data_IF_642428938981
#
_entry.id   IF_642428938981
#
_cell.length_a   1.000
_cell.length_b   1.000
_cell.length_c   1.000
_cell.angle_alpha   90.00
_cell.angle_beta   90.00
_cell.angle_gamma   90.00
#
_symmetry.space_group_name_H-M   'P 1'
#
loop_
_entity.id
_entity.type
_entity.pdbx_description
1 polymer ?
#
# COMPACT_ATOMS: atom_id res chain seq x y z
N UNK A 1 21.12 -24.32 -7.93
CA UNK A 1 21.43 -23.10 -8.68
C UNK A 1 22.93 -22.60 -8.16
N UNK A 2 23.34 -22.33 -7.07
CA UNK A 2 24.68 -22.20 -6.58
C UNK A 2 25.29 -23.37 -6.73
N UNK A 3 26.58 -23.18 -7.37
CA UNK A 3 27.52 -24.21 -8.34
C UNK A 3 27.36 -24.61 -9.14
N UNK A 4 26.01 -24.24 -10.11
CA UNK A 4 26.36 -24.51 -11.49
C UNK A 4 26.39 -23.68 -12.78
N UNK A 5 27.52 -22.80 -12.63
CA UNK A 5 28.05 -22.07 -13.41
C UNK A 5 27.54 -20.90 -13.12
N UNK A 6 26.74 -20.64 -11.86
CA UNK A 6 26.66 -19.09 -11.86
C UNK A 6 27.44 -18.38 -10.66
N UNK A 7 28.24 -17.64 -11.02
CA UNK A 7 28.94 -17.02 -9.83
C UNK A 7 28.23 -15.97 -9.14
N UNK A 8 28.50 -16.04 -7.52
CA UNK A 8 27.79 -15.48 -6.61
C UNK A 8 29.09 -14.61 -5.87
N UNK A 9 28.97 -13.40 -5.97
CA UNK A 9 29.75 -12.60 -4.91
C UNK A 9 29.06 -11.33 -4.30
N UNK A 10 29.77 -10.99 -3.42
CA UNK A 10 28.73 -9.35 -2.70
C UNK A 10 29.42 -9.21 -1.61
N UNK A 11 30.23 -8.47 -0.68
CA UNK A 11 30.56 -8.20 0.29
C UNK A 11 29.49 -8.69 1.62
N UNK A 12 28.65 -8.29 1.40
CA UNK A 12 27.58 -8.86 2.41
C UNK A 12 26.70 -10.04 1.91
N UNK A 13 27.14 -10.90 1.37
CA UNK A 13 25.79 -12.23 0.88
C UNK A 13 26.47 -13.40 2.24
N UNK A 14 27.21 -13.32 3.09
CA UNK A 14 27.32 -13.90 4.29
C UNK A 14 27.78 -13.25 5.49
N UNK A 15 26.77 -12.08 5.74
CA UNK A 15 26.47 -11.21 6.94
C UNK A 15 25.35 -12.15 7.47
N UNK A 16 25.74 -12.82 8.81
CA UNK A 16 25.35 -13.91 9.89
C UNK A 16 24.18 -13.12 10.03
N UNK A 17 23.64 -11.71 10.54
CA UNK A 17 22.48 -11.09 11.24
C UNK A 17 21.48 -11.06 10.16
N UNK A 18 22.05 -10.81 8.95
CA UNK A 18 20.82 -11.03 7.67
C UNK A 18 20.48 -12.15 7.45
N UNK A 19 21.18 -12.81 7.61
CA UNK A 19 20.98 -14.60 6.76
C UNK A 19 19.81 -14.97 8.20
N UNK A 20 20.26 -14.96 9.33
CA UNK A 20 19.56 -15.20 10.32
C UNK A 20 18.05 -14.63 10.27
N UNK A 21 17.95 -13.46 10.07
CA UNK A 21 16.67 -12.60 9.56
C UNK A 21 16.04 -12.86 8.73
N UNK A 22 16.46 -13.17 7.41
CA UNK A 22 16.00 -13.90 6.25
C UNK A 22 15.52 -15.03 6.46
N UNK A 23 16.39 -16.01 7.44
CA UNK A 23 15.19 -17.55 8.06
C UNK A 23 14.63 -17.57 8.60
N UNK A 24 14.74 -16.17 9.95
CA UNK A 24 13.35 -16.19 10.39
C UNK A 24 12.02 -15.67 10.00
N UNK A 25 12.00 -14.97 8.68
CA UNK A 25 11.11 -14.34 7.85
C UNK A 25 10.79 -15.06 7.07
N UNK A 26 11.88 -16.14 6.26
CA UNK A 26 10.87 -17.27 5.55
C UNK A 26 10.67 -17.86 6.78
N UNK A 27 10.78 -18.77 7.57
CA UNK A 27 10.02 -19.65 8.20
C UNK A 27 8.80 -19.06 9.06
N UNK A 28 8.48 -17.65 8.82
CA UNK A 28 7.06 -17.03 9.41
C UNK A 28 6.22 -17.45 8.50
N UNK A 29 6.73 -16.98 6.88
CA UNK A 29 6.12 -17.06 5.56
C UNK A 29 5.45 -18.18 5.38
N UNK A 30 6.27 -19.09 5.87
CA UNK A 30 6.23 -20.86 5.79
C UNK A 30 5.20 -21.62 6.71
N UNK A 31 5.10 -21.12 7.95
CA UNK A 31 4.09 -21.46 8.90
C UNK A 31 2.88 -20.47 9.26
N UNK A 32 3.46 -19.70 9.32
CA UNK A 32 2.01 -18.68 9.05
C UNK A 32 1.21 -18.00 8.01
N UNK A 33 -0.52 -17.53 7.99
CA UNK A 33 -0.90 -17.95 6.69
C UNK A 33 -0.66 -16.37 6.18
N UNK A 34 0.42 -15.56 5.75
CA UNK A 34 0.86 -14.13 6.02
C UNK A 34 -0.15 -13.80 4.92
N UNK A 35 0.43 -14.05 3.46
CA UNK A 35 0.16 -13.64 2.18
C UNK A 35 -1.41 -13.54 2.66
N UNK A 36 -2.36 -14.56 2.61
CA UNK A 36 -3.76 -14.84 2.92
C UNK A 36 -4.46 -13.48 4.04
N UNK A 37 -3.56 -13.56 5.11
CA UNK A 37 -3.66 -12.02 5.83
C UNK A 37 -3.76 -11.29 5.23
N UNK A 38 -2.72 -10.66 4.95
CA UNK A 38 -2.47 -9.59 3.79
C UNK A 38 -3.68 -9.22 2.55
N UNK A 39 -3.83 -10.19 1.93
CA UNK A 39 -4.74 -10.10 0.62
C UNK A 39 -6.01 -9.86 1.32
N UNK A 40 -6.24 -10.76 2.34
CA UNK A 40 -7.81 -9.96 3.42
C UNK A 40 -7.72 -8.91 3.53
N UNK A 41 -7.17 -8.37 4.54
CA UNK A 41 -6.68 -6.94 4.57
C UNK A 41 -6.64 -5.88 4.42
N UNK A 42 -5.78 -5.71 3.06
CA UNK A 42 -5.38 -5.36 1.52
C UNK A 42 -6.88 -5.05 1.09
N UNK A 43 -7.54 -6.01 1.00
CA UNK A 43 -9.05 -6.21 -0.23
C UNK A 43 -9.41 -5.37 0.49
N UNK A 44 -9.76 -5.47 2.04
CA UNK A 44 -10.74 -4.71 2.79
C UNK A 44 -10.47 -2.95 2.80
N UNK A 45 -9.33 -2.83 2.91
CA UNK A 45 -8.63 -1.68 2.58
C UNK A 45 -9.15 -0.98 1.60
N UNK A 46 -8.93 -1.37 0.49
CA UNK A 46 -8.79 -0.74 -0.81
C UNK A 46 -10.60 -0.89 -1.30
N UNK A 47 -11.29 -1.66 -0.93
CA UNK A 47 -12.55 -1.81 -1.12
C UNK A 47 -13.56 -0.66 -0.22
N UNK A 48 -13.09 -0.65 1.36
CA UNK A 48 -13.21 0.77 1.98
C UNK A 48 -12.82 2.08 1.60
N UNK A 49 -11.79 2.14 0.98
CA UNK A 49 -11.16 3.62 0.25
C UNK A 49 -12.18 3.88 -0.66
N UNK A 50 -12.31 2.56 -1.41
CA UNK A 50 -12.98 3.09 -3.13
C UNK A 50 -14.40 3.43 -2.60
N UNK A 51 -15.58 2.90 -1.70
CA UNK A 51 -16.82 3.12 -0.91
C UNK A 51 -16.75 4.53 -1.09
N UNK A 52 -15.73 5.04 0.08
CA UNK A 52 -15.83 6.19 0.51
C UNK A 52 -15.40 7.04 -0.51
N UNK A 53 -14.74 7.21 -1.66
CA UNK A 53 -14.95 8.11 -2.65
C UNK A 53 -16.09 7.75 -3.81
N UNK A 54 -16.65 6.82 -3.77
CA UNK A 54 -17.89 6.45 -4.51
C UNK A 54 -19.36 6.83 -3.49
N UNK A 55 -19.06 7.33 -1.96
CA UNK A 55 -20.12 7.85 -1.29
C UNK A 55 -20.27 9.62 -1.92
N UNK A 56 -18.98 10.09 -1.78
CA UNK A 56 -18.42 11.38 -1.89
C UNK A 56 -18.76 11.68 -3.59
N UNK A 57 -19.24 10.90 -4.40
CA UNK A 57 -19.28 11.16 -5.48
C UNK A 57 -18.12 11.22 -6.36
N UNK A 58 -16.68 10.65 -5.99
CA UNK A 58 -15.34 11.03 -5.81
C UNK A 58 -14.78 9.85 -7.38
N UNK A 59 -14.52 10.71 -8.63
CA UNK A 59 -14.13 9.54 -9.48
C UNK A 59 -12.86 9.22 -9.70
N UNK A 60 -12.77 8.13 -9.21
CA UNK A 60 -11.28 7.42 -8.84
C UNK A 60 -10.81 6.06 -9.60
N UNK A 61 -9.44 5.50 -9.30
CA UNK A 61 -9.82 4.12 -9.99
C UNK A 61 -8.26 3.22 -8.65
N UNK A 62 -8.58 2.00 -8.31
CA UNK A 62 -7.73 1.59 -7.62
C UNK A 62 -7.32 0.66 -9.06
N UNK A 63 -5.82 0.87 -8.17
CA UNK A 63 -4.60 -0.07 -8.97
C UNK A 63 -3.66 -0.95 -7.91
N UNK A 64 -3.50 -1.92 -8.58
CA UNK A 64 -2.24 -3.22 -7.62
C UNK A 64 -2.71 -4.23 -7.46
N UNK A 65 -2.08 -4.90 -6.13
CA UNK A 65 -2.84 -5.54 -5.31
C UNK A 65 -3.09 -5.76 -3.77
N UNK A 66 -3.84 -5.91 -3.22
CA UNK A 66 -4.36 -5.90 -1.68
C UNK A 66 -3.14 -5.84 -0.87
N UNK A 67 -1.81 -6.61 -0.96
CA UNK A 67 -0.91 -6.07 -0.19
C UNK A 67 0.03 -4.48 -0.36
N UNK A 68 -0.07 -4.51 -1.67
CA UNK A 68 0.83 -3.30 -2.20
C UNK A 68 -0.42 -2.16 -3.50
N UNK A 69 -1.07 -1.85 -3.05
CA UNK A 69 -1.89 -1.00 -3.91
C UNK A 69 -2.22 1.05 -3.92
N UNK A 70 -2.26 1.51 -4.94
CA UNK A 70 -2.62 2.65 -4.94
C UNK A 70 -3.74 3.21 -5.34
N UNK A 71 -4.29 4.28 -5.06
CA UNK A 71 -5.46 5.04 -6.05
C UNK A 71 -4.80 5.78 -6.52
N UNK A 72 -5.77 6.75 -7.30
CA UNK A 72 -5.76 7.54 -8.34
C UNK A 72 -7.08 9.00 -8.45
N UNK A 73 -7.01 9.74 -8.33
CA UNK A 73 -8.31 10.98 -8.15
C UNK A 73 -8.37 11.44 -9.64
N UNK A 74 -10.26 11.31 -10.02
CA UNK A 74 -9.93 11.97 -10.89
C UNK A 74 -9.82 11.34 -12.47
N UNK A 75 -9.77 9.75 -12.40
CA UNK A 75 -9.71 8.96 -13.54
C UNK A 75 -10.50 7.40 -12.71
N UNK A 76 -11.08 6.92 -13.98
CA UNK A 76 -11.91 5.47 -13.94
C UNK A 76 -11.10 4.61 -14.09
N UNK A 77 -9.39 5.07 -14.67
CA UNK A 77 -8.68 3.92 -15.17
C UNK A 77 -7.43 4.30 -15.94
N UNK A 78 -6.54 3.81 -15.00
CA UNK A 78 -5.06 4.06 -15.59
C UNK A 78 -4.35 3.10 -15.75
N UNK A 79 -3.52 3.04 -17.19
CA UNK A 79 -2.75 2.20 -17.91
C UNK A 79 -1.44 2.17 -18.20
N UNK A 80 -1.44 3.85 -18.16
CA UNK A 80 -0.15 4.40 -18.67
C UNK A 80 0.16 5.76 -17.81
N UNK A 81 1.39 7.00 -18.39
CA UNK A 81 1.95 7.40 -17.60
C UNK A 81 1.36 8.96 -18.13
N UNK A 82 0.30 8.67 -19.50
CA UNK A 82 0.00 9.96 -20.03
C UNK A 82 -1.58 10.26 -18.89
N UNK A 83 -2.07 9.18 -18.74
CA UNK A 83 -3.65 9.22 -18.17
C UNK A 83 -2.83 9.55 -16.73
N UNK A 84 -1.78 8.82 -16.20
CA UNK A 84 -1.76 9.21 -14.44
C UNK A 84 -1.19 10.78 -14.57
N UNK A 85 -0.73 11.35 -15.90
CA UNK A 85 -0.39 12.91 -15.48
C UNK A 85 -1.49 13.55 -15.06
N UNK A 86 -2.98 13.37 -15.78
CA UNK A 86 -4.43 14.09 -15.89
C UNK A 86 -4.99 13.45 -14.76
N UNK A 87 -4.75 12.73 -13.85
CA UNK A 87 -4.84 12.99 -12.67
C UNK A 87 -4.94 14.25 -11.07
N UNK A 88 -5.82 14.06 -10.35
CA UNK A 88 -6.09 15.00 -9.57
C UNK A 88 -5.07 15.16 -8.42
N UNK A 89 -3.57 15.18 -8.20
CA UNK A 89 -2.03 14.94 -7.99
C UNK A 89 -2.44 16.19 -6.26
N UNK A 90 -2.72 17.09 -6.59
CA UNK A 90 -2.86 17.98 -5.46
C UNK A 90 -4.07 17.43 -4.32
N UNK A 91 -5.19 17.15 -4.99
CA UNK A 91 -6.41 16.34 -4.12
C UNK A 91 -5.71 15.59 -3.27
N UNK A 92 -4.67 14.30 -4.02
CA UNK A 92 -4.26 13.30 -3.34
C UNK A 92 -3.80 13.77 -2.30
N UNK A 93 -2.48 15.16 -2.37
CA UNK A 93 -1.26 15.36 -1.23
C UNK A 93 -2.47 15.75 -0.18
N UNK A 94 -3.52 16.65 -0.86
CA UNK A 94 -4.59 16.88 0.86
C UNK A 94 -4.97 16.24 1.42
N UNK A 95 -5.26 15.02 0.36
CA UNK A 95 -5.59 13.68 1.64
C UNK A 95 -4.75 13.06 2.02
N UNK A 96 -3.67 12.73 1.96
CA UNK A 96 -2.03 12.44 2.64
C UNK A 96 -2.02 13.52 3.62
N UNK A 97 -1.63 14.80 3.61
CA UNK A 97 -1.54 15.66 4.83
C UNK A 97 -2.79 15.31 5.64
N UNK A 98 -3.79 15.44 5.72
CA UNK A 98 -5.15 15.25 6.45
C UNK A 98 -5.03 13.67 6.85
N UNK A 99 -4.59 12.91 6.43
CA UNK A 99 -4.21 11.49 7.11
C UNK A 99 -3.24 11.42 7.72
N UNK A 100 -1.76 12.16 7.35
CA UNK A 100 -0.93 12.18 8.57
C UNK A 100 -1.48 12.98 9.53
N UNK A 101 -1.92 14.08 9.78
CA UNK A 101 -2.51 14.72 10.91
C UNK A 101 -3.58 13.92 11.88
N UNK A 102 -3.57 12.68 11.36
CA UNK A 102 -4.56 11.67 12.16
C UNK A 102 -3.61 10.38 12.31
N UNK A 103 -2.81 10.43 12.07
CA UNK A 103 -2.04 9.02 12.15
C UNK A 103 -1.79 8.14 11.13
N UNK A 104 -1.92 8.73 10.18
CA UNK A 104 -1.94 7.81 9.24
C UNK A 104 -0.44 7.94 7.88
N UNK A 105 0.27 7.49 8.11
CA UNK A 105 1.32 7.76 7.25
C UNK A 105 1.49 7.06 5.91
N UNK A 106 0.80 7.63 4.59
CA UNK A 106 1.37 7.29 3.19
C UNK A 106 2.13 8.05 2.57
N UNK A 107 2.98 7.63 1.54
CA UNK A 107 3.34 8.03 0.59
C UNK A 107 3.11 9.98 0.35
N UNK A 108 3.80 10.59 -0.19
CA UNK A 108 3.71 11.47 -0.79
C UNK A 108 3.45 11.96 -2.45
N UNK A 109 4.19 10.65 -2.49
CA UNK A 109 4.30 10.87 -3.95
C UNK A 109 3.47 9.85 -4.51
N UNK A 110 1.70 10.22 -5.13
CA UNK A 110 0.73 9.40 -5.62
C UNK A 110 1.14 8.34 -6.70
N UNK A 111 2.15 8.03 -6.66
CA UNK A 111 2.76 7.24 -7.72
C UNK A 111 3.12 5.79 -6.94
N UNK A 112 3.75 6.48 -5.27
CA UNK A 112 3.97 4.80 -4.62
C UNK A 112 2.86 4.46 -4.12
N UNK A 113 3.00 2.84 -4.12
CA UNK A 113 2.13 2.22 -3.59
C UNK A 113 2.39 2.17 -1.87
N UNK A 114 0.63 2.16 -1.06
CA UNK A 114 0.51 1.83 0.10
C UNK A 114 0.78 0.22 0.06
N UNK A 115 1.73 0.14 1.19
CA UNK A 115 2.12 -1.03 1.56
C UNK A 115 1.50 -1.88 3.02
N UNK A 116 0.83 -2.86 2.80
CA UNK A 116 0.45 -3.51 4.07
C UNK A 116 1.72 -4.51 4.47
N UNK A 117 1.93 -4.90 6.28
CA UNK A 117 2.80 -5.82 6.48
C UNK A 117 1.68 -6.26 7.43
N UNK A 118 2.03 -7.76 7.79
CA UNK A 118 1.61 -8.65 8.15
C UNK A 118 1.31 -8.40 10.36
N UNK A 119 1.96 -7.32 10.49
CA UNK A 119 1.66 -6.46 11.70
C UNK A 119 0.45 -5.65 11.86
N UNK A 120 0.43 -4.77 10.66
CA UNK A 120 -0.77 -4.39 10.07
C UNK A 120 -2.58 -5.01 10.92
N UNK A 121 -3.06 -4.68 12.17
CA UNK A 121 -4.06 -5.81 12.62
C UNK A 121 -5.58 -5.18 12.04
N UNK A 122 -6.77 -6.01 12.34
CA UNK A 122 -7.74 -5.32 11.66
C UNK A 122 -8.35 -3.89 12.08
N UNK A 123 -7.91 -3.96 13.30
CA UNK A 123 -8.00 -2.58 14.00
C UNK A 123 -7.21 -1.16 13.44
N UNK A 124 -6.37 -1.32 13.10
CA UNK A 124 -5.34 -0.50 12.33
C UNK A 124 -6.27 -0.68 10.79
N UNK A 125 -6.31 -1.14 10.04
CA UNK A 125 -7.54 -1.29 8.70
C UNK A 125 -9.28 -0.18 9.31
N UNK A 126 -9.96 -0.82 10.20
CA UNK A 126 -10.33 0.20 10.60
C UNK A 126 -9.93 1.68 11.20
N UNK A 127 -9.43 1.99 11.68
CA UNK A 127 -8.52 2.91 12.35
C UNK A 127 -8.18 3.85 11.00
N UNK A 128 -8.04 2.95 10.11
CA UNK A 128 -7.26 3.86 8.82
C UNK A 128 -8.41 4.08 7.79
N UNK A 129 -9.46 3.71 7.67
CA UNK A 129 -10.51 3.56 6.93
C UNK A 129 -11.48 5.03 7.49
N UNK A 130 -11.28 5.06 9.33
CA UNK A 130 -11.66 6.14 9.64
C UNK A 130 -11.13 7.40 9.26
N UNK A 131 -9.86 7.28 9.33
CA UNK A 131 -8.82 8.42 9.20
C UNK A 131 -8.96 8.99 7.56
N UNK A 132 -9.32 8.03 6.43
CA UNK A 132 -9.39 8.24 5.42
C UNK A 132 -10.93 8.81 4.95
N UNK A 133 -12.11 8.48 5.75
CA UNK A 133 -13.05 9.48 5.24
C UNK A 133 -13.54 10.75 6.11
N UNK A 134 -12.90 11.02 7.29
CA UNK A 134 -12.58 11.78 7.45
C UNK A 134 -11.85 12.88 7.45
N UNK A 135 -10.75 12.51 6.78
CA UNK A 135 -9.84 13.21 5.64
C UNK A 135 -9.96 13.79 4.12
N UNK A 136 -11.29 12.69 3.46
CA UNK A 136 -11.91 13.00 2.65
C UNK A 136 -12.75 14.35 2.20
N UNK A 137 -13.23 13.98 4.19
CA UNK A 137 -14.21 15.42 4.21
C UNK A 137 -13.90 16.35 4.66
N UNK A 138 -12.70 16.34 5.24
CA UNK A 138 -12.06 17.71 5.52
C UNK A 138 -10.71 18.51 4.70
N UNK A 139 -11.08 18.11 3.50
CA UNK A 139 -10.56 18.81 2.30
C UNK A 139 -11.08 19.00 0.82
N UNK A 140 -10.78 20.42 0.55
CA UNK A 140 -11.63 20.88 -0.76
C UNK A 140 -11.08 20.49 -1.99
N UNK A 141 -11.76 19.84 -2.79
CA UNK A 141 -11.16 19.19 -4.13
C UNK A 141 -11.73 21.00 -5.13
#
# INVERSE_FOLDING_TARGET
IIGQGVAQGGTYNNNKPGVAAAWATLTILENEPVMKTLEQRGKRLMDGISDIFTEDGIIHCMNGYPAMFSYAVGAEKITNQREWNETEKDYYLAIVEALMERGVMPDHDAREPWFLCYAHSEKDIDDTLTAFSESVKSVSR
#
